data_IF_129302270186
#
_entry.id   IF_129302270186
#
_cell.length_a   1.000
_cell.length_b   1.000
_cell.length_c   1.000
_cell.angle_alpha   90.00
_cell.angle_beta   90.00
_cell.angle_gamma   90.00
#
_symmetry.space_group_name_H-M   'P 1'
#
loop_
_entity.id
_entity.type
_entity.pdbx_description
1 polymer ?
#
# COMPACT_ATOMS: atom_id res chain seq x y z
N UNK A 1 -9.63 21.89 1.78
CA UNK A 1 -9.70 21.14 0.98
C UNK A 1 -11.31 21.64 0.10
N UNK A 2 -11.38 22.17 -1.20
CA UNK A 2 -12.49 22.46 -1.86
C UNK A 2 -12.57 21.15 -2.74
N UNK A 3 -14.01 20.71 -3.26
CA UNK A 3 -14.43 19.59 -3.84
C UNK A 3 -15.62 20.41 -4.45
N UNK A 4 -15.28 20.18 -6.01
CA UNK A 4 -16.30 20.93 -7.27
C UNK A 4 -16.31 19.65 -8.34
N UNK A 5 -17.83 18.83 -8.05
CA UNK A 5 -17.24 17.63 -9.13
C UNK A 5 -16.56 16.79 -9.18
N UNK A 6 -16.12 16.35 -8.42
CA UNK A 6 -15.00 15.46 -7.97
C UNK A 6 -13.86 15.95 -8.24
N UNK A 7 -13.26 17.58 -8.78
CA UNK A 7 -11.98 17.54 -8.81
C UNK A 7 -11.75 18.38 -7.12
N UNK A 8 -11.18 17.54 -6.60
CA UNK A 8 -9.93 18.42 -4.79
C UNK A 8 -9.16 19.07 -5.25
N UNK A 9 -9.51 20.58 -4.76
CA UNK A 9 -8.02 21.63 -4.33
C UNK A 9 -8.09 21.34 -3.49
N UNK A 10 -6.32 21.48 -3.34
CA UNK A 10 -5.64 21.72 -1.70
C UNK A 10 -5.68 23.82 -1.51
N UNK A 11 -6.26 24.44 -0.49
CA UNK A 11 -5.99 25.63 -0.26
C UNK A 11 -5.37 26.01 1.03
N UNK A 12 -4.19 26.67 0.96
CA UNK A 12 -3.39 27.11 1.93
C UNK A 12 -4.62 28.37 2.60
N UNK A 13 -4.98 28.31 4.06
CA UNK A 13 -5.78 29.08 4.42
C UNK A 13 -5.05 29.85 5.53
N UNK A 14 -4.73 31.25 5.22
CA UNK A 14 -4.35 32.25 6.45
C UNK A 14 -5.09 32.14 7.91
N UNK A 15 -4.49 32.31 9.01
CA UNK A 15 -5.00 32.39 10.23
C UNK A 15 -4.63 30.64 10.95
N UNK A 16 -4.88 29.87 9.85
CA UNK A 16 -4.55 28.32 10.71
C UNK A 16 -3.67 28.03 11.65
N UNK A 17 -3.83 26.99 12.12
CA UNK A 17 -3.06 26.76 14.08
C UNK A 17 -1.44 26.86 13.35
N UNK A 18 -0.09 27.31 14.12
CA UNK A 18 0.99 26.76 13.38
C UNK A 18 1.68 25.45 13.42
N UNK A 19 2.06 25.14 12.33
CA UNK A 19 2.44 23.85 11.77
C UNK A 19 3.63 23.66 12.88
N UNK A 20 3.46 22.64 13.84
CA UNK A 20 4.91 22.26 14.94
C UNK A 20 5.46 21.15 14.17
N UNK A 21 4.98 20.27 13.91
CA UNK A 21 5.69 19.06 13.55
C UNK A 21 6.42 18.89 12.38
N UNK A 22 7.95 18.30 12.44
CA UNK A 22 8.50 18.43 11.48
C UNK A 22 7.93 17.90 10.16
N UNK A 23 6.95 16.88 10.24
CA UNK A 23 6.23 16.20 9.14
C UNK A 23 5.34 17.12 8.59
N UNK A 24 4.75 18.31 9.10
CA UNK A 24 3.71 19.07 8.90
C UNK A 24 4.78 20.26 8.30
N UNK A 25 5.49 20.68 8.43
CA UNK A 25 6.71 21.93 8.12
C UNK A 25 6.88 21.25 6.58
N UNK A 26 7.33 19.45 6.58
CA UNK A 26 8.08 19.29 5.60
C UNK A 26 6.99 19.35 4.52
N UNK A 27 5.44 19.05 4.68
CA UNK A 27 4.26 18.92 4.09
C UNK A 27 4.04 20.42 3.23
N UNK A 28 3.84 21.15 4.09
CA UNK A 28 3.77 22.96 3.80
C UNK A 28 5.53 23.71 3.07
N UNK A 29 6.28 22.85 3.34
CA UNK A 29 7.11 23.43 2.85
C UNK A 29 7.39 23.01 0.58
N UNK A 30 6.52 22.06 1.06
CA UNK A 30 6.59 21.33 -0.40
C UNK A 30 5.06 21.95 -1.49
N UNK A 31 4.48 22.53 -0.85
CA UNK A 31 3.44 23.35 -1.56
C UNK A 31 4.11 24.77 -1.72
N UNK A 32 3.92 24.48 -3.19
CA UNK A 32 4.75 25.82 -3.91
C UNK A 32 3.85 26.80 -4.47
N UNK A 33 2.69 26.72 -4.30
CA UNK A 33 1.17 27.40 -4.79
C UNK A 33 0.55 27.80 -3.38
N UNK A 34 -0.46 28.46 -3.19
CA UNK A 34 -1.49 28.78 -2.60
C UNK A 34 -2.83 27.78 -2.56
N UNK A 35 -2.67 27.61 -3.90
CA UNK A 35 -4.29 26.65 -4.29
C UNK A 35 -3.67 25.51 -5.30
N UNK A 36 -3.72 24.55 -4.83
CA UNK A 36 -3.23 23.22 -5.63
C UNK A 36 -4.24 22.32 -6.11
N UNK A 37 -4.68 22.33 -7.32
CA UNK A 37 -5.62 21.29 -7.65
C UNK A 37 -5.24 19.67 -7.82
N UNK A 38 -5.61 19.03 -7.54
CA UNK A 38 -4.97 17.71 -7.34
C UNK A 38 -5.38 16.24 -8.74
N UNK A 39 -4.38 16.74 -9.97
CA UNK A 39 -4.75 16.31 -10.94
C UNK A 39 -3.46 15.70 -11.60
N UNK A 40 -3.62 14.78 -12.16
CA UNK A 40 -2.19 14.30 -13.09
C UNK A 40 -1.32 15.03 -13.92
N UNK A 41 -1.74 16.56 -14.08
CA UNK A 41 -1.06 17.53 -14.30
C UNK A 41 0.25 18.10 -14.00
N UNK A 42 -0.55 18.50 -12.14
CA UNK A 42 0.67 18.60 -11.41
C UNK A 42 1.42 17.41 -10.71
N UNK A 43 1.32 16.29 -11.23
CA UNK A 43 1.78 15.21 -10.65
C UNK A 43 3.21 15.23 -9.74
N UNK A 44 4.20 15.91 -10.62
CA UNK A 44 5.99 16.35 -9.86
C UNK A 44 5.41 16.76 -8.05
N UNK A 45 4.43 18.30 -8.24
CA UNK A 45 4.42 18.67 -6.90
C UNK A 45 3.65 17.64 -6.36
N UNK A 46 2.55 16.51 -6.59
CA UNK A 46 2.01 16.30 -5.67
C UNK A 46 2.96 15.10 -5.28
N UNK A 47 3.37 13.76 -6.05
CA UNK A 47 4.66 13.04 -5.71
C UNK A 47 5.66 13.64 -4.55
N UNK A 48 6.12 14.98 -5.05
CA UNK A 48 7.01 15.29 -4.29
C UNK A 48 6.59 15.57 -3.03
N UNK A 49 4.98 16.16 -2.66
CA UNK A 49 4.29 16.52 -1.38
C UNK A 49 4.72 15.55 -0.53
N UNK A 50 3.69 13.98 -1.63
CA UNK A 50 4.11 12.82 -0.56
C UNK A 50 5.57 12.29 0.06
N UNK A 51 6.42 12.48 -1.08
CA UNK A 51 7.85 12.04 -0.87
C UNK A 51 8.34 12.76 0.38
N UNK A 52 7.81 14.12 0.13
CA UNK A 52 8.30 14.80 1.64
C UNK A 52 8.03 14.66 2.67
N UNK A 53 6.55 13.98 2.84
CA UNK A 53 5.54 13.95 3.82
C UNK A 53 6.24 12.37 4.31
N UNK A 54 7.06 11.32 3.52
CA UNK A 54 7.22 9.96 3.77
C UNK A 54 8.32 9.82 4.35
N UNK A 55 9.36 10.47 3.77
CA UNK A 55 10.57 10.94 4.25
C UNK A 55 10.98 11.42 5.83
N UNK A 56 10.04 12.95 5.88
CA UNK A 56 9.71 13.56 7.26
C UNK A 56 9.66 12.38 8.12
N UNK A 57 8.24 11.56 8.28
CA UNK A 57 7.93 10.30 8.94
C UNK A 57 8.67 9.65 9.02
N UNK A 58 8.87 8.82 7.97
CA UNK A 58 10.43 8.01 8.24
C UNK A 58 11.60 8.54 8.90
N UNK A 59 11.92 9.22 8.64
CA UNK A 59 13.11 9.87 9.52
C UNK A 59 12.69 10.64 11.28
N UNK A 60 11.04 10.63 11.40
CA UNK A 60 10.98 11.31 12.57
C UNK A 60 10.93 9.73 13.22
N UNK A 61 10.34 8.59 12.81
CA UNK A 61 10.11 7.36 13.44
C UNK A 61 10.52 5.96 13.24
N UNK A 62 11.40 5.91 12.27
CA UNK A 62 12.91 4.87 11.50
C UNK A 62 13.92 5.31 12.93
N UNK A 63 14.59 3.94 13.48
CA UNK A 63 15.33 4.30 13.81
C UNK A 63 14.98 4.46 15.93
N UNK A 64 13.71 5.44 16.22
CA UNK A 64 13.05 5.49 17.22
C UNK A 64 12.38 5.26 17.56
N UNK A 65 11.03 4.29 16.87
CA UNK A 65 9.98 3.63 17.15
C UNK A 65 9.75 2.62 16.10
N UNK A 66 10.06 2.65 15.01
CA UNK A 66 10.32 1.15 14.23
C UNK A 66 12.05 0.52 13.69
N UNK A 67 12.10 -0.16 14.16
CA UNK A 67 13.43 -0.87 13.62
C UNK A 67 13.24 -2.13 12.19
N UNK A 68 13.98 -1.64 11.19
CA UNK A 68 13.52 -2.30 9.96
C UNK A 68 14.64 -3.70 9.69
N UNK A 69 15.58 -3.35 10.66
CA UNK A 69 16.71 -4.74 10.50
C UNK A 69 17.06 -5.21 9.41
N UNK A 70 16.89 -4.36 8.01
CA UNK A 70 17.88 -5.14 7.27
C UNK A 70 18.58 -5.57 6.99
N UNK A 71 19.70 -5.02 7.89
CA UNK A 71 21.16 -4.96 6.91
C UNK A 71 21.35 -6.50 7.90
N UNK A 72 20.71 -7.07 9.33
CA UNK A 72 20.66 -8.56 9.80
C UNK A 72 20.28 -9.05 8.85
N UNK A 73 18.95 -9.01 8.28
CA UNK A 73 18.23 -9.96 7.04
C UNK A 73 19.20 -10.26 6.38
N UNK A 74 19.91 -9.14 5.09
CA UNK A 74 20.71 -9.54 4.35
C UNK A 74 21.80 -10.06 4.62
N UNK A 75 21.91 -10.05 5.89
CA UNK A 75 23.66 -10.57 6.36
C UNK A 75 23.00 -12.51 6.07
N UNK A 76 22.08 -12.39 7.37
CA UNK A 76 21.77 -14.01 7.21
C UNK A 76 21.16 -14.79 5.74
N UNK A 77 20.59 -13.77 4.87
CA UNK A 77 20.66 -13.94 3.90
C UNK A 77 21.99 -14.78 3.05
N UNK A 78 22.81 -13.71 3.29
CA UNK A 78 24.32 -14.04 2.82
C UNK A 78 24.95 -15.64 3.41
N UNK A 79 24.47 -15.68 4.39
CA UNK A 79 25.33 -16.83 4.75
C UNK A 79 24.19 -18.38 4.53
N UNK A 80 23.26 -17.90 4.76
CA UNK A 80 22.13 -19.01 4.40
C UNK A 80 22.68 -19.49 2.51
N UNK A 81 23.17 -18.53 1.75
CA UNK A 81 23.41 -18.65 0.16
C UNK A 81 24.75 -19.36 0.17
N UNK A 82 26.01 -18.86 0.96
CA UNK A 82 27.12 -19.34 1.14
C UNK A 82 27.24 -20.33 1.73
N UNK A 83 26.52 -20.93 2.82
CA UNK A 83 26.12 -22.65 3.69
C UNK A 83 25.34 -23.54 2.16
N UNK A 84 24.58 -22.68 1.98
CA UNK A 84 23.98 -24.22 0.89
C UNK A 84 25.11 -23.90 -0.74
N UNK A 85 25.89 -22.72 -1.33
CA UNK A 85 27.21 -23.66 -1.87
C UNK A 85 28.40 -24.22 -1.82
N UNK A 86 28.33 -23.91 -0.05
CA UNK A 86 29.62 -25.13 0.80
C UNK A 86 29.07 -26.31 0.47
N UNK A 87 27.54 -26.75 0.86
CA UNK A 87 26.95 -27.60 1.13
C UNK A 87 27.20 -28.63 0.11
N UNK A 88 26.98 -27.62 -1.31
CA UNK A 88 27.40 -28.28 -2.38
C UNK A 88 28.00 -28.73 -3.42
N UNK A 89 29.42 -27.93 -2.77
CA UNK A 89 30.57 -28.05 -3.20
C UNK A 89 31.30 -29.74 -2.22
N UNK A 90 30.72 -29.97 -1.46
CA UNK A 90 31.04 -31.46 -0.62
C UNK A 90 30.57 -32.17 -1.12
N UNK A 91 29.49 -32.34 -2.37
CA UNK A 91 28.73 -33.41 -2.82
C UNK A 91 29.65 -34.50 -3.45
N UNK A 92 29.10 -35.76 -3.62
CA UNK A 92 29.79 -36.31 -4.79
C UNK A 92 30.38 -35.67 -6.47
N UNK A 93 31.50 -35.64 -6.75
CA UNK A 93 31.56 -34.76 -8.14
C UNK A 93 30.29 -35.00 -9.11
N UNK A 94 29.82 -36.09 -9.41
CA UNK A 94 28.55 -36.79 -10.07
C UNK A 94 26.92 -36.00 -9.66
N UNK A 95 27.25 -35.53 -8.46
CA UNK A 95 26.25 -34.82 -7.93
C UNK A 95 26.68 -33.38 -7.45
N UNK A 96 27.60 -32.81 -7.45
CA UNK A 96 27.85 -31.35 -7.16
C UNK A 96 27.52 -30.22 -7.82
N UNK A 97 27.87 -30.63 -9.13
CA UNK A 97 27.04 -29.85 -10.24
C UNK A 97 25.70 -29.54 -10.49
N UNK A 98 24.77 -30.76 -10.47
CA UNK A 98 23.43 -30.94 -10.13
C UNK A 98 23.21 -30.33 -8.98
N UNK A 99 23.99 -30.33 -7.54
CA UNK A 99 23.62 -29.37 -6.32
C UNK A 99 24.07 -27.85 -6.57
N UNK A 100 24.72 -27.52 -7.06
CA UNK A 100 25.39 -26.03 -7.50
C UNK A 100 24.44 -25.39 -8.36
N UNK A 101 24.08 -26.45 -9.32
CA UNK A 101 23.01 -25.53 -10.63
C UNK A 101 22.10 -25.66 -9.88
N UNK A 102 21.30 -26.26 -8.80
CA UNK A 102 20.35 -25.92 -8.10
C UNK A 102 20.17 -25.01 -6.70
N UNK A 103 21.02 -24.58 -6.53
CA UNK A 103 21.10 -23.95 -5.24
C UNK A 103 21.11 -22.20 -5.74
N UNK A 104 21.60 -22.24 -7.43
CA UNK A 104 22.26 -21.08 -7.75
C UNK A 104 20.74 -20.85 -9.19
N UNK A 105 19.77 -21.69 -9.11
CA UNK A 105 18.57 -21.42 -10.31
C UNK A 105 17.61 -21.34 -8.61
N UNK A 106 17.43 -21.94 -7.75
CA UNK A 106 16.52 -21.50 -7.16
C UNK A 106 16.90 -20.30 -6.03
N UNK A 107 17.36 -20.21 -5.69
CA UNK A 107 18.08 -18.56 -5.14
C UNK A 107 17.87 -17.20 -6.38
N UNK A 108 19.02 -17.75 -7.88
CA UNK A 108 18.86 -16.24 -8.58
C UNK A 108 17.61 -16.29 -9.35
N UNK A 109 16.83 -17.56 -9.83
CA UNK A 109 15.58 -17.64 -10.59
C UNK A 109 14.46 -16.98 -9.92
N UNK A 110 14.37 -17.52 -8.52
CA UNK A 110 12.94 -17.11 -8.14
C UNK A 110 13.47 -15.19 -7.56
N UNK A 111 14.37 -14.85 -7.18
CA UNK A 111 14.87 -13.61 -6.77
C UNK A 111 14.83 -12.53 -7.99
N UNK A 112 14.67 -12.89 -9.80
CA UNK A 112 14.62 -12.05 -10.69
C UNK A 112 13.03 -12.12 -10.67
N UNK A 113 12.10 -13.49 -10.71
CA UNK A 113 10.87 -13.49 -11.01
C UNK A 113 10.61 -12.89 -9.90
N UNK A 114 10.45 -12.52 -8.42
CA UNK A 114 9.84 -11.89 -7.66
C UNK A 114 10.12 -10.47 -7.41
N UNK A 115 11.29 -10.47 -8.24
CA UNK A 115 11.48 -8.69 -8.03
C UNK A 115 10.70 -8.34 -9.32
N UNK A 116 10.51 -9.01 -10.85
CA UNK A 116 9.30 -8.52 -11.72
C UNK A 116 8.49 -8.81 -11.60
N UNK A 117 7.76 -9.50 -10.72
CA UNK A 117 6.40 -9.96 -10.25
C UNK A 117 6.18 -8.55 -9.61
N UNK A 118 6.85 -7.95 -8.19
CA UNK A 118 6.69 -7.02 -7.21
C UNK A 118 6.79 -5.47 -8.38
N UNK A 119 7.22 -5.37 -9.28
CA UNK A 119 7.52 -4.33 -9.83
C UNK A 119 6.38 -4.27 -11.16
N UNK A 120 5.50 -5.52 -11.45
CA UNK A 120 3.98 -6.15 -12.16
C UNK A 120 3.11 -5.71 -11.18
N UNK A 121 3.41 -5.98 -10.12
CA UNK A 121 2.23 -5.91 -9.21
C UNK A 121 2.01 -4.13 -8.40
N UNK A 122 2.98 -3.63 -8.43
CA UNK A 122 3.05 -2.33 -8.69
C UNK A 122 2.63 -1.44 -9.51
N UNK A 123 2.45 -2.03 -10.54
CA UNK A 123 2.38 -1.12 -12.05
C UNK A 123 0.99 -1.96 -12.12
N UNK A 124 0.14 -2.50 -11.30
CA UNK A 124 -1.24 -2.74 -11.67
C UNK A 124 -1.79 -1.65 -10.57
N UNK A 125 -1.31 -1.41 -9.56
CA UNK A 125 -2.00 -0.95 -8.44
C UNK A 125 -1.72 0.93 -8.83
N UNK A 126 -0.59 1.08 -8.97
CA UNK A 126 -0.38 2.41 -9.59
C UNK A 126 -0.40 2.84 -10.88
N UNK A 127 -0.77 2.33 -11.68
CA UNK A 127 -0.69 2.57 -13.21
C UNK A 127 -2.37 2.89 -13.65
N UNK A 128 -2.89 3.71 -14.44
CA UNK A 128 -3.82 3.73 -15.19
C UNK A 128 -3.71 3.41 -16.85
N UNK A 129 -4.75 3.10 -17.40
CA UNK A 129 -5.57 3.12 -19.04
C UNK A 129 -4.49 1.38 -19.24
N UNK A 130 -3.65 2.36 -20.83
CA UNK A 130 -2.66 1.46 -21.32
C UNK A 130 -1.57 0.69 -20.72
N UNK A 131 -1.19 1.09 -19.71
CA UNK A 131 -0.06 1.25 -18.78
C UNK A 131 -0.55 0.10 -17.50
N UNK A 132 -1.73 0.15 -17.27
CA UNK A 132 -2.24 -0.91 -16.40
C UNK A 132 -2.41 -2.61 -17.55
N UNK A 133 -2.61 -2.61 -18.11
CA UNK A 133 -2.61 -3.36 -19.17
C UNK A 133 -1.78 -3.98 -19.34
N UNK A 134 -0.47 -3.45 -19.48
CA UNK A 134 1.09 -3.84 -19.44
C UNK A 134 1.42 -4.28 -18.16
N UNK A 135 1.10 -4.03 -17.46
CA UNK A 135 0.99 -4.64 -16.23
C UNK A 135 0.70 -6.38 -16.11
N UNK A 136 -0.58 -6.05 -16.30
CA UNK A 136 -1.37 -8.07 -16.34
C UNK A 136 -0.33 -8.33 -17.59
N UNK A 137 0.14 -8.07 -18.43
CA UNK A 137 0.48 -8.61 -19.66
C UNK A 137 1.74 -8.85 -18.68
N UNK A 138 2.60 -8.43 -18.34
CA UNK A 138 3.68 -8.60 -17.53
C UNK A 138 3.44 -9.56 -16.90
N UNK A 139 2.27 -10.09 -15.55
CA UNK A 139 2.10 -11.11 -14.53
C UNK A 139 1.99 -12.39 -15.44
N UNK A 140 1.06 -12.10 -16.20
CA UNK A 140 0.56 -13.46 -17.48
C UNK A 140 1.78 -14.02 -18.07
N UNK A 141 2.84 -12.78 -18.45
CA UNK A 141 4.05 -13.38 -19.12
C UNK A 141 4.86 -13.95 -17.92
N UNK A 142 4.99 -14.11 -16.77
CA UNK A 142 5.82 -14.26 -15.91
C UNK A 142 4.88 -16.08 -15.16
N UNK A 143 4.14 -16.37 -15.67
CA UNK A 143 3.95 -17.38 -15.16
C UNK A 143 4.58 -18.91 -15.79
N UNK A 144 5.01 -18.81 -17.03
CA UNK A 144 5.71 -19.80 -17.57
C UNK A 144 6.80 -20.02 -16.82
N UNK A 145 7.22 -18.80 -16.69
CA UNK A 145 8.05 -18.67 -15.78
C UNK A 145 8.49 -18.95 -14.20
N UNK A 146 7.50 -18.86 -13.48
CA UNK A 146 7.14 -19.65 -12.42
C UNK A 146 7.10 -20.82 -12.43
N UNK A 147 6.88 -21.16 -13.82
CA UNK A 147 7.03 -22.54 -14.10
C UNK A 147 7.99 -23.50 -14.21
N UNK A 148 8.70 -22.74 -15.00
CA UNK A 148 10.20 -23.32 -15.48
C UNK A 148 10.99 -23.00 -13.43
N UNK A 149 10.72 -22.70 -12.92
CA UNK A 149 11.21 -22.07 -11.51
C UNK A 149 10.94 -23.33 -10.62
N UNK A 150 9.49 -23.88 -10.88
CA UNK A 150 9.65 -25.03 -10.40
C UNK A 150 9.94 -26.53 -11.25
N UNK A 151 9.76 -26.11 -12.00
CA UNK A 151 9.56 -27.63 -13.12
C UNK A 151 11.19 -28.11 -13.63
N UNK A 152 12.17 -27.18 -12.92
CA UNK A 152 13.63 -27.77 -13.09
C UNK A 152 14.26 -28.15 -12.07
N UNK A 153 13.96 -27.40 -10.37
CA UNK A 153 14.26 -28.31 -9.67
C UNK A 153 13.33 -29.70 -9.20
N UNK A 154 12.01 -29.58 -9.63
CA UNK A 154 11.45 -30.63 -9.44
C UNK A 154 11.98 -31.95 -10.62
N UNK A 155 12.58 -31.68 -11.72
CA UNK A 155 12.53 -32.85 -12.57
C UNK A 155 14.29 -33.50 -11.87
N UNK A 156 14.92 -32.21 -11.25
CA UNK A 156 16.10 -33.00 -10.40
C UNK A 156 15.81 -33.99 -9.34
N UNK A 157 14.50 -33.28 -8.42
CA UNK A 157 13.57 -34.34 -7.70
C UNK A 157 13.85 -35.83 -8.18
N UNK A 158 12.97 -35.83 -9.08
CA UNK A 158 12.27 -37.10 -9.67
C UNK A 158 13.35 -37.75 -10.31
N UNK A 159 14.93 -37.26 -11.11
CA UNK A 159 15.62 -38.06 -11.94
C UNK A 159 16.91 -38.26 -10.45
N UNK A 160 17.39 -37.49 -9.88
CA UNK A 160 17.89 -38.18 -8.55
C UNK A 160 17.78 -39.41 -7.93
N UNK A 161 18.92 -40.19 -7.01
CA UNK A 161 18.87 -40.66 -6.17
C UNK A 161 19.45 -41.06 -5.11
N UNK A 162 20.07 -39.71 -4.94
CA UNK A 162 21.08 -39.62 -4.46
C UNK A 162 20.52 -38.79 -3.19
N UNK A 163 21.15 -39.13 -2.03
CA UNK A 163 20.47 -39.37 -0.40
C UNK A 163 20.90 -37.54 -0.13
N UNK A 164 22.13 -37.32 -0.80
CA UNK A 164 22.75 -35.88 -0.55
C UNK A 164 22.36 -35.26 -1.42
N UNK A 165 22.00 -35.08 -2.09
CA UNK A 165 20.63 -33.90 -3.54
C UNK A 165 19.30 -33.72 -2.93
N UNK A 166 19.11 -34.34 -2.42
CA UNK A 166 17.75 -34.58 -1.26
C UNK A 166 18.25 -34.07 -0.07
N UNK A 167 18.78 -34.03 0.67
CA UNK A 167 19.46 -33.03 1.55
C UNK A 167 19.68 -31.66 1.32
N UNK A 168 20.67 -31.98 0.36
CA UNK A 168 21.17 -29.94 -0.05
C UNK A 168 19.47 -29.76 -0.50
N UNK A 169 18.85 -29.74 -1.33
CA UNK A 169 17.23 -29.20 -1.62
C UNK A 169 16.50 -29.33 -0.51
N UNK A 170 16.07 -30.19 0.16
CA UNK A 170 15.54 -29.49 1.57
C UNK A 170 16.26 -28.57 2.24
N UNK A 171 17.49 -28.90 2.63
CA UNK A 171 18.41 -27.04 3.50
C UNK A 171 17.78 -26.09 2.71
N UNK A 172 17.47 -25.91 1.29
CA UNK A 172 17.44 -24.61 0.78
C UNK A 172 16.05 -24.55 0.76
N UNK A 173 15.37 -25.39 0.36
CA UNK A 173 14.17 -25.16 1.03
C UNK A 173 13.52 -24.41 2.43
N UNK A 174 13.79 -25.19 3.49
CA UNK A 174 14.06 -24.79 4.92
C UNK A 174 15.07 -23.38 5.26
N UNK A 175 15.87 -23.07 4.28
CA UNK A 175 16.67 -21.93 4.50
C UNK A 175 15.95 -20.62 4.01
N UNK A 176 15.12 -21.02 2.95
CA UNK A 176 14.09 -20.15 2.01
C UNK A 176 12.98 -19.60 3.32
N UNK A 177 11.96 -20.90 3.52
CA UNK A 177 11.28 -20.44 4.57
C UNK A 177 11.77 -19.95 5.28
N UNK A 178 13.06 -20.05 6.23
CA UNK A 178 13.56 -19.16 7.17
C UNK A 178 13.61 -17.79 7.07
N UNK A 179 14.27 -17.83 5.86
CA UNK A 179 14.38 -16.06 5.69
C UNK A 179 13.29 -15.92 5.18
N UNK A 180 12.49 -15.87 5.04
CA UNK A 180 11.01 -15.09 4.91
C UNK A 180 9.91 -15.05 6.11
N UNK A 181 10.52 -15.94 6.93
CA UNK A 181 9.53 -15.95 8.21
C UNK A 181 10.44 -14.72 9.53
N UNK A 182 11.95 -14.77 8.85
CA UNK A 182 13.35 -14.08 9.70
C UNK A 182 12.59 -12.33 8.80
N UNK A 183 12.01 -12.62 7.61
CA UNK A 183 11.63 -11.04 6.64
C UNK A 183 10.97 -10.12 7.23
N UNK A 184 9.85 -11.34 7.69
CA UNK A 184 8.79 -10.47 8.47
C UNK A 184 8.77 -10.47 10.14
N UNK A 185 9.80 -11.07 10.75
CA UNK A 185 9.52 -11.19 12.19
C UNK A 185 10.73 -10.24 12.67
N UNK A 186 11.99 -10.38 12.12
CA UNK A 186 13.14 -8.94 12.22
C UNK A 186 12.37 -6.71 12.15
N UNK A 187 11.12 -6.89 11.55
CA UNK A 187 10.38 -5.81 11.78
C UNK A 187 10.17 -5.86 13.00
N UNK A 188 10.19 -4.88 14.14
CA UNK A 188 10.06 -5.06 15.31
C UNK A 188 9.91 -3.66 15.86
N UNK A 189 8.79 -3.05 16.26
CA UNK A 189 8.75 -2.18 16.97
C UNK A 189 9.32 -2.18 17.71
N UNK A 190 10.19 -0.88 18.21
CA UNK A 190 10.81 -0.77 19.60
C UNK A 190 9.76 -0.32 21.01
N UNK A 191 10.03 -0.51 22.26
CA UNK A 191 9.46 -0.40 23.17
C UNK A 191 8.61 0.76 23.20
N UNK A 192 9.48 1.97 22.56
CA UNK A 192 8.25 3.33 22.12
C UNK A 192 7.48 3.43 20.91
N UNK A 193 7.91 2.53 20.22
CA UNK A 193 6.77 2.27 19.03
C UNK A 193 5.54 1.25 19.41
N UNK A 194 5.78 0.41 20.62
CA UNK A 194 5.20 -0.19 20.94
C UNK A 194 3.99 0.52 21.34
N UNK A 195 4.45 1.16 22.69
CA UNK A 195 3.68 2.14 23.32
C UNK A 195 2.75 3.08 22.55
N UNK A 196 3.20 3.06 21.12
CA UNK A 196 2.50 4.26 20.65
C UNK A 196 1.85 3.98 19.93
N UNK A 197 1.62 2.53 19.18
CA UNK A 197 0.97 1.68 18.22
C UNK A 197 -0.21 1.11 19.48
N UNK A 198 0.19 0.93 20.73
CA UNK A 198 -0.99 0.58 21.60
C UNK A 198 -2.07 1.71 22.07
N UNK A 199 -0.65 2.40 22.47
CA UNK A 199 -2.13 3.98 22.32
C UNK A 199 -3.08 4.58 20.75
N UNK A 200 -2.33 4.07 19.65
CA UNK A 200 -2.77 4.26 18.47
C UNK A 200 -4.25 2.95 18.46
N UNK A 201 -4.09 1.86 18.47
CA UNK A 201 -5.06 1.17 18.76
C UNK A 201 -5.96 1.30 19.62
N UNK A 202 -5.68 1.40 21.24
CA UNK A 202 -6.88 2.38 22.09
C UNK A 202 -7.47 3.18 21.63
N UNK A 203 -6.86 3.91 20.49
CA UNK A 203 -7.77 5.18 20.46
C UNK A 203 -8.65 4.39 19.31
N UNK A 204 -8.21 3.91 18.37
CA UNK A 204 -9.32 3.39 17.54
C UNK A 204 -10.51 2.61 18.39
N UNK A 205 -10.05 1.29 19.35
CA UNK A 205 -10.86 0.77 19.77
C UNK A 205 -12.07 1.63 20.93
N UNK A 206 -11.42 3.11 21.23
CA UNK A 206 -12.11 4.10 21.51
C UNK A 206 -13.54 4.38 20.77
N UNK A 207 -12.90 5.25 19.51
CA UNK A 207 -13.80 5.54 17.95
C UNK A 207 -14.57 4.29 17.83
N UNK A 208 -14.64 3.35 17.91
CA UNK A 208 -15.12 2.08 17.32
C UNK A 208 -16.17 1.24 18.20
N UNK A 209 -15.81 1.28 19.76
CA UNK A 209 -16.66 0.93 20.72
C UNK A 209 -18.11 1.17 21.18
N UNK A 210 -18.76 0.58 21.30
CA UNK A 210 -20.12 1.38 21.31
C UNK A 210 -20.49 1.47 22.59
N UNK A 211 -19.82 1.64 23.78
CA UNK A 211 -19.94 1.18 25.28
C UNK A 211 -19.64 3.00 25.26
N UNK A 212 -20.96 3.82 24.91
CA UNK A 212 -21.37 4.84 25.04
C UNK A 212 -21.90 5.38 26.70
N UNK A 213 -22.00 4.44 27.11
CA UNK A 213 -22.73 4.46 28.42
C UNK A 213 -21.95 4.13 29.53
N UNK A 214 -20.70 3.61 29.51
CA UNK A 214 -19.51 3.05 29.98
C UNK A 214 -18.70 4.48 30.21
N UNK A 215 -18.55 4.95 28.74
CA UNK A 215 -17.78 6.03 28.58
C UNK A 215 -18.20 7.64 29.14
N UNK A 216 -19.33 7.52 28.85
CA UNK A 216 -20.31 8.62 29.33
C UNK A 216 -19.96 8.69 31.05
N UNK A 217 -19.84 7.94 31.96
CA UNK A 217 -19.87 7.89 33.37
C UNK A 217 -18.47 7.87 33.83
N UNK A 218 -17.22 7.43 32.84
CA UNK A 218 -16.29 7.67 33.06
C UNK A 218 -14.87 9.24 32.76
N UNK A 219 -15.84 9.44 31.38
CA UNK A 219 -15.32 10.94 30.84
C UNK A 219 -16.33 11.02 30.31
N UNK A 220 -17.97 11.86 30.46
CA UNK A 220 -18.28 12.46 29.19
C UNK A 220 -17.47 13.21 28.30
N UNK A 221 -17.41 12.76 27.02
CA UNK A 221 -17.24 14.34 26.23
C UNK A 221 -18.51 14.81 25.45
N UNK A 222 -18.75 16.00 26.00
CA UNK A 222 -18.98 17.06 25.36
C UNK A 222 -19.64 16.24 23.68
N UNK A 223 -20.45 16.18 23.36
CA UNK A 223 -20.25 15.64 22.02
C UNK A 223 -21.19 16.99 21.21
N UNK A 224 -19.64 17.50 20.32
CA UNK A 224 -19.99 18.68 19.92
C UNK A 224 -20.16 18.26 18.26
N UNK A 225 -20.39 19.73 17.37
CA UNK A 225 -20.10 19.04 16.20
C UNK A 225 -18.51 19.34 15.84
N UNK A 226 -18.02 20.44 16.81
CA UNK A 226 -16.78 20.34 16.75
C UNK A 226 -15.99 19.35 16.91
N UNK A 227 -15.93 18.45 17.82
CA UNK A 227 -15.51 17.54 18.24
C UNK A 227 -15.42 16.15 17.07
N UNK A 228 -16.65 16.55 16.72
CA UNK A 228 -17.00 15.39 15.41
C UNK A 228 -15.63 15.45 14.74
N UNK A 229 -15.81 17.18 14.10
CA UNK A 229 -14.91 17.63 13.43
C UNK A 229 -13.29 17.48 13.39
N UNK A 230 -13.17 17.87 14.66
CA UNK A 230 -11.73 17.41 14.87
C UNK A 230 -11.10 16.12 14.68
N UNK A 231 -11.90 15.22 15.18
CA UNK A 231 -11.35 13.87 14.97
C UNK A 231 -11.91 12.77 13.75
N UNK A 232 -12.71 13.48 12.83
CA UNK A 232 -12.96 12.89 11.36
C UNK A 232 -12.18 12.16 10.82
N UNK A 233 -10.64 13.43 10.69
CA UNK A 233 -9.29 12.69 9.77
C UNK A 233 -8.93 11.44 10.44
N UNK A 234 -8.84 11.48 11.77
CA UNK A 234 -8.42 10.51 12.53
C UNK A 234 -9.20 9.30 12.13
N UNK A 235 -10.20 9.20 12.27
CA UNK A 235 -11.32 8.40 12.13
C UNK A 235 -11.15 7.36 10.61
N UNK A 236 -11.19 8.54 9.56
CA UNK A 236 -10.92 8.13 8.13
C UNK A 236 -9.63 7.47 8.13
N UNK A 237 -8.43 7.82 8.68
CA UNK A 237 -6.98 6.85 8.71
C UNK A 237 -7.09 6.06 9.30
N UNK A 238 -7.69 5.77 10.50
CA UNK A 238 -8.08 4.47 11.28
C UNK A 238 -8.76 3.07 10.75
N UNK A 239 -9.49 3.64 9.39
CA UNK A 239 -11.21 2.96 9.10
C UNK A 239 -12.11 2.40 9.83
N UNK A 240 -12.46 4.00 10.63
CA UNK A 240 -13.32 3.83 11.52
C UNK A 240 -14.11 4.70 11.40
N UNK A 241 -14.48 5.68 10.23
CA UNK A 241 -15.61 6.26 10.30
C UNK A 241 -16.72 6.25 10.16
N UNK A 242 -16.98 5.09 9.57
CA UNK A 242 -18.62 5.04 9.79
C UNK A 242 -19.13 4.60 11.61
N UNK A 243 -18.10 3.80 11.85
CA UNK A 243 -18.84 3.81 13.57
C UNK A 243 -18.75 5.30 14.11
N UNK A 244 -17.84 6.11 13.69
CA UNK A 244 -17.95 6.87 14.41
C UNK A 244 -18.66 8.36 13.67
N UNK A 245 -19.01 8.21 12.71
CA UNK A 245 -20.64 8.66 12.29
C UNK A 245 -21.67 8.50 12.73
N UNK A 246 -22.02 7.52 13.16
CA UNK A 246 -23.06 7.17 13.93
C UNK A 246 -23.59 7.27 15.16
N UNK A 247 -21.73 7.51 16.01
CA UNK A 247 -22.02 7.97 17.35
C UNK A 247 -22.57 9.35 17.44
N UNK A 248 -22.50 10.15 16.16
CA UNK A 248 -22.87 11.89 16.24
C UNK A 248 -24.14 11.83 15.19
N UNK A 249 -24.79 11.06 14.60
CA UNK A 249 -26.01 11.33 13.95
C UNK A 249 -26.63 11.90 14.32
N UNK A 250 -26.95 11.61 16.05
CA UNK A 250 -28.34 12.24 16.76
C UNK A 250 -27.72 13.51 16.44
N UNK A 251 -26.18 14.21 17.35
CA UNK A 251 -25.70 15.53 17.75
C UNK A 251 -25.67 16.29 16.25
N UNK A 252 -25.59 15.73 15.10
CA UNK A 252 -25.72 16.43 14.22
C UNK A 252 -27.23 16.19 13.76
N UNK A 253 -28.16 16.15 13.73
CA UNK A 253 -29.27 15.49 13.49
C UNK A 253 -29.68 16.76 14.34
N UNK A 254 -29.92 16.69 15.27
CA UNK A 254 -30.43 18.19 16.39
C UNK A 254 -29.15 19.36 15.97
N UNK A 255 -28.06 19.22 15.70
CA UNK A 255 -27.39 20.95 15.37
C UNK A 255 -28.27 21.21 13.63
N UNK A 256 -28.67 20.52 13.05
CA UNK A 256 -29.35 20.67 11.73
C UNK A 256 -28.76 21.70 11.11
N UNK A 257 -28.91 22.61 10.66
CA UNK A 257 -28.02 23.08 9.80
C UNK A 257 -26.77 24.44 10.39
N UNK A 258 -27.02 24.38 11.83
CA UNK A 258 -25.88 24.87 12.28
C UNK A 258 -24.24 23.85 12.32
N UNK A 259 -24.86 22.38 11.94
CA UNK A 259 -24.14 21.86 11.68
C UNK A 259 -23.20 21.83 9.82
N UNK A 260 -22.41 23.29 10.56
CA UNK A 260 -21.62 24.05 9.07
C UNK A 260 -20.62 22.91 8.38
N UNK A 261 -20.60 22.54 7.17
CA UNK A 261 -19.51 21.88 6.63
C UNK A 261 -17.82 22.15 7.67
N UNK A 262 -17.09 20.93 7.86
CA UNK A 262 -15.67 21.08 8.83
C UNK A 262 -15.07 22.59 7.80
N UNK A 263 -14.55 22.91 9.17
CA UNK A 263 -13.96 24.22 8.83
C UNK A 263 -12.88 24.11 7.79
N UNK A 264 -12.07 22.49 7.36
CA UNK A 264 -11.10 22.18 6.12
C UNK A 264 -11.29 22.10 4.64
N UNK A 265 -12.86 21.54 4.74
CA UNK A 265 -13.55 21.44 3.88
C UNK A 265 -14.81 22.25 3.00
N UNK A 266 -14.77 22.22 2.09
CA UNK A 266 -15.33 23.26 1.10
C UNK A 266 -16.62 22.74 0.05
N UNK A 267 -17.65 22.61 -0.24
CA UNK A 267 -17.85 21.49 -1.39
C UNK A 267 -19.39 21.59 -1.11
N UNK A 268 -20.38 20.69 -2.27
CA UNK A 268 -21.94 20.54 -2.66
C UNK A 268 -22.00 19.32 -1.93
N UNK A 269 -20.92 18.52 -1.32
CA UNK A 269 -21.36 16.80 -1.18
C UNK A 269 -21.08 16.78 0.38
N UNK A 270 -21.25 18.30 1.13
CA UNK A 270 -21.27 17.71 2.71
C UNK A 270 -22.81 17.95 3.08
N UNK A 271 -23.49 16.91 3.65
CA UNK A 271 -25.33 16.61 4.10
C UNK A 271 -24.80 16.31 5.41
N UNK A 272 -25.15 17.05 6.43
CA UNK A 272 -25.40 16.75 8.05
C UNK A 272 -26.42 15.86 7.86
N UNK A 273 -27.40 15.55 7.14
CA UNK A 273 -28.33 14.85 7.09
C UNK A 273 -27.60 13.23 6.82
N UNK A 274 -26.51 13.21 6.30
CA UNK A 274 -25.71 12.17 5.18
C UNK A 274 -24.24 12.01 5.86
N UNK A 275 -23.93 12.27 6.81
CA UNK A 275 -22.64 12.05 6.98
C UNK A 275 -22.14 11.46 6.53
N UNK A 276 -22.38 10.16 6.99
CA UNK A 276 -22.13 8.62 6.61
C UNK A 276 -21.38 8.05 5.21
N UNK A 277 -22.71 9.25 4.04
CA UNK A 277 -22.21 8.94 2.43
C UNK A 277 -21.13 10.29 2.48
N UNK A 278 -20.70 11.34 3.22
CA UNK A 278 -19.89 12.51 3.15
C UNK A 278 -18.59 12.13 3.04
N UNK A 279 -18.61 10.56 4.31
CA UNK A 279 -17.12 10.50 4.84
C UNK A 279 -16.84 8.95 4.03
N UNK A 280 -17.52 8.56 3.37
CA UNK A 280 -17.18 7.41 2.11
C UNK A 280 -16.84 7.64 0.78
N UNK A 281 -17.38 9.11 0.05
CA UNK A 281 -17.32 10.02 -0.73
C UNK A 281 -15.65 10.55 -0.84
N UNK A 282 -15.94 11.30 0.62
CA UNK A 282 -14.39 11.40 0.78
C UNK A 282 -13.39 10.73 0.85
N UNK A 283 -13.45 9.56 1.85
CA UNK A 283 -12.08 8.59 2.13
C UNK A 283 -11.91 7.87 0.59
N UNK A 284 -13.13 7.38 -0.44
CA UNK A 284 -12.59 6.40 -1.32
C UNK A 284 -12.13 7.71 -2.60
N UNK A 285 -13.07 8.55 -2.55
CA UNK A 285 -12.47 9.69 -3.63
C UNK A 285 -11.37 10.59 -3.62
N UNK A 286 -11.11 11.39 -2.38
CA UNK A 286 -10.02 11.89 -2.17
C UNK A 286 -8.75 11.09 -2.42
N UNK A 287 -8.77 9.79 -1.61
CA UNK A 287 -7.58 8.29 -1.46
C UNK A 287 -7.44 8.27 -3.53
N UNK A 288 -8.20 8.29 -3.87
CA UNK A 288 -8.09 8.03 -5.18
C UNK A 288 -7.52 9.02 -5.80
N UNK A 289 -7.82 10.20 -5.56
CA UNK A 289 -7.61 11.03 -6.32
C UNK A 289 -5.60 11.79 -5.94
N UNK A 290 -5.47 11.86 -4.78
CA UNK A 290 -4.61 11.75 -4.25
C UNK A 290 -3.89 11.18 -4.93
N UNK A 291 -3.66 9.78 -4.74
CA UNK A 291 -2.92 8.44 -5.79
C UNK A 291 -2.76 8.45 -7.20
N UNK A 292 -4.01 9.52 -8.02
CA UNK A 292 -3.36 9.14 -9.63
C UNK A 292 -2.87 10.72 -9.71
N UNK A 293 -2.99 11.48 -8.88
CA UNK A 293 -2.51 13.21 -8.95
C UNK A 293 -0.60 12.96 -8.81
N UNK A 294 -0.36 11.88 -7.97
CA UNK A 294 0.88 11.33 -7.24
C UNK A 294 1.45 11.06 -9.01
N UNK A 295 0.64 10.17 -9.32
CA UNK A 295 1.48 9.71 -10.49
C UNK A 295 1.80 10.31 -12.51
N UNK A 296 2.50 10.64 -13.23
CA UNK A 296 3.03 10.36 -14.36
C UNK A 296 2.21 10.26 -15.16
N UNK A 297 1.36 11.21 -16.15
CA UNK A 297 0.82 10.88 -17.17
C UNK A 297 1.54 9.96 -18.07
N UNK A 298 0.91 8.84 -18.73
CA UNK A 298 1.93 7.52 -19.32
C UNK A 298 2.20 8.67 -20.57
N UNK A 299 3.59 8.41 -20.81
CA UNK A 299 4.30 8.68 -21.91
C UNK A 299 3.45 7.90 -23.14
N UNK A 300 2.47 8.69 -23.75
CA UNK A 300 2.37 8.00 -25.16
C UNK A 300 3.60 7.75 -26.35
N UNK A 301 4.50 7.08 -26.22
CA UNK A 301 5.48 7.17 -27.07
C UNK A 301 4.43 5.80 -28.28
N UNK A 302 4.30 6.88 -29.46
CA UNK A 302 3.85 6.27 -30.44
C UNK A 302 4.88 5.21 -30.76
N UNK A 303 4.37 4.05 -31.20
CA UNK A 303 5.40 3.35 -32.36
C UNK A 303 3.86 2.73 -33.17
N UNK A 304 3.88 3.43 -34.60
CA UNK A 304 3.50 3.28 -35.86
C UNK A 304 3.56 1.57 -36.49
N UNK A 305 2.36 0.88 -36.47
CA UNK A 305 2.52 -0.07 -37.34
C UNK A 305 0.76 -0.84 -37.01
N UNK A 306 -0.01 -1.18 -37.98
CA UNK A 306 0.02 -1.11 -39.16
C UNK A 306 -0.73 -2.02 -40.01
N UNK A 307 -2.38 -2.34 -40.34
CA UNK A 307 -3.03 -2.76 -40.46
C UNK A 307 -3.49 -4.81 -39.88
N UNK A 308 -4.51 -4.77 -39.95
CA UNK A 308 -5.07 -5.46 -40.85
C UNK A 308 -6.59 -5.42 -40.58
N UNK A 309 -7.73 -4.98 -41.73
CA UNK A 309 -8.87 -5.10 -42.00
C UNK A 309 -9.14 -6.94 -42.17
N UNK A 310 -10.26 -6.95 -41.99
CA UNK A 310 -10.94 -8.19 -42.14
C UNK A 310 -11.85 -8.54 -40.74
N UNK A 311 -13.32 -8.87 -40.68
CA UNK A 311 -14.22 -9.11 -41.68
C UNK A 311 -15.51 -9.14 -41.14
N UNK A 312 -16.74 -8.96 -42.17
CA UNK A 312 -18.09 -9.20 -41.15
C UNK A 312 -18.39 -10.23 -40.98
N UNK A 313 -19.65 -10.18 -40.49
CA UNK A 313 -20.53 -10.91 -40.23
C UNK A 313 -21.00 -11.80 -38.51
N UNK A 314 -22.63 -11.05 -38.82
CA UNK A 314 -24.18 -10.94 -39.35
C UNK A 314 -24.84 -12.10 -38.54
N UNK A 315 -25.98 -11.17 -38.03
CA UNK A 315 -27.15 -11.99 -37.87
C UNK A 315 -27.40 -12.88 -36.88
N UNK A 316 -28.47 -12.93 -36.27
CA UNK A 316 -29.23 -13.28 -35.24
C UNK A 316 -30.27 -13.20 -34.26
N UNK A 317 -31.50 -12.27 -33.97
CA UNK A 317 -32.03 -12.63 -33.21
C UNK A 317 -32.69 -13.78 -32.65
N UNK A 318 -32.89 -13.55 -31.42
CA UNK A 318 -33.85 -14.32 -30.69
C UNK A 318 -34.56 -14.44 -29.09
N UNK A 319 -35.64 -13.53 -28.87
CA UNK A 319 -36.08 -13.14 -28.19
C UNK A 319 -36.93 -14.43 -26.72
N UNK A 320 -36.67 -14.23 -25.39
CA UNK A 320 -37.53 -15.37 -25.13
C UNK A 320 -37.67 -14.65 -23.89
N UNK A 321 -39.11 -14.28 -23.53
CA UNK A 321 -39.88 -13.93 -21.97
C UNK A 321 -38.85 -14.12 -20.77
#
# INVERSE_FOLDING_TARGET
ISDDDDEFTIERRDGGRSLTSPSQLALAGSLTRDKLVLEQTNHRTVSAMRAALSTALAKQFEGSHFLRNLVWFARGAVISVVGLLVSAWFLPLEAASMGLFSVVWIGGWWSIVIFAAWGAVKGLFGNRGIARVGSLFQLIFLIPFMGAGIAAPGFILFSTTSPLLYAVLATAALLGVMNIVFYHLLWAPTPLGRKLLDAVEGFRLYMTTAEEERLKVLHPPEKTPELFELYLPYALALDCENEWNAKFATVLAAAGVAAAAPSWYSGSHWDSRNTGGFTNSLGSGLASTISSAATAPGSSSGSGGGGSSGGGGGGGGGGGW
#
